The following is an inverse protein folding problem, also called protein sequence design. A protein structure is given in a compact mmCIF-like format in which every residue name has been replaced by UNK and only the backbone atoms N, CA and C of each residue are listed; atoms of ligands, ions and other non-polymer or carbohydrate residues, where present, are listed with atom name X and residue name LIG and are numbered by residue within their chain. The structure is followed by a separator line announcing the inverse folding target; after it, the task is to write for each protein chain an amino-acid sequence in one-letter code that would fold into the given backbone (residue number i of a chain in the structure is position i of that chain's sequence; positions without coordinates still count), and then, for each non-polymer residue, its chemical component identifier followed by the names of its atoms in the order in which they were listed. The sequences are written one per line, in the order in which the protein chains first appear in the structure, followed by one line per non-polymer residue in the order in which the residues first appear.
data_IF_430591875170
#
_entry.id   IF_430591875170
#
_cell.length_a   1.000
_cell.length_b   1.000
_cell.length_c   1.000
_cell.angle_alpha   90.00
_cell.angle_beta   90.00
_cell.angle_gamma   90.00
#
_symmetry.space_group_name_H-M   'P 1'
#
loop_
_entity.id
_entity.type
_entity.pdbx_description
1 polymer ?
#
# COMPACT_ATOMS: atom_id res chain seq x y z
N UNK A 1 9.23 -6.41 21.94
CA UNK A 1 8.93 -6.34 20.45
C UNK A 1 10.32 -7.28 19.69
N UNK A 2 10.34 -7.85 18.76
CA UNK A 2 11.66 -8.39 18.16
C UNK A 2 12.51 -7.47 17.56
N UNK A 3 13.32 -6.48 17.94
CA UNK A 3 14.06 -5.50 17.16
C UNK A 3 14.43 -6.06 15.66
N UNK A 4 14.55 -7.33 15.14
CA UNK A 4 14.91 -8.13 13.93
C UNK A 4 13.24 -7.54 12.96
N UNK A 5 12.40 -8.03 13.07
CA UNK A 5 11.05 -7.83 13.19
C UNK A 5 11.01 -5.87 13.19
N UNK A 6 10.62 -5.55 13.88
CA UNK A 6 10.79 -4.20 13.17
C UNK A 6 11.42 -3.31 12.42
N UNK A 7 12.61 -4.00 12.26
CA UNK A 7 13.58 -3.39 11.12
C UNK A 7 12.96 -3.90 10.08
N UNK A 8 12.39 -5.26 9.64
CA UNK A 8 11.83 -5.46 8.58
C UNK A 8 10.77 -4.92 8.04
N UNK A 9 9.48 -4.84 8.74
CA UNK A 9 8.62 -3.90 8.88
C UNK A 9 8.65 -2.62 8.73
N UNK A 10 9.89 -2.09 9.07
CA UNK A 10 10.22 -0.68 8.99
C UNK A 10 10.68 -0.63 6.84
N UNK A 11 11.52 -1.90 6.56
CA UNK A 11 11.90 -1.45 5.57
C UNK A 11 10.85 -1.76 4.50
N UNK A 12 9.73 -2.86 4.54
CA UNK A 12 8.28 -3.10 3.77
C UNK A 12 8.30 -1.66 3.81
N UNK A 13 7.89 -0.78 4.74
CA UNK A 13 7.44 0.66 4.93
C UNK A 13 8.07 1.40 3.79
N UNK A 14 9.53 1.51 3.73
CA UNK A 14 10.17 2.09 3.33
C UNK A 14 9.99 1.72 1.51
N UNK A 15 9.93 0.75 1.28
CA UNK A 15 9.38 0.09 -0.04
C UNK A 15 8.30 0.49 -0.75
N UNK A 16 7.38 0.80 0.09
CA UNK A 16 6.17 1.65 -0.24
C UNK A 16 6.15 2.94 -0.27
N UNK A 17 7.10 3.60 0.61
CA UNK A 17 7.35 5.13 0.42
C UNK A 17 8.11 5.41 -0.84
N UNK A 18 8.94 4.90 -1.62
CA UNK A 18 9.66 4.72 -2.18
C UNK A 18 8.85 4.86 -3.66
N UNK A 19 7.91 3.83 -3.49
CA UNK A 19 6.83 3.36 -4.87
C UNK A 19 5.98 5.16 -4.96
N UNK A 20 5.42 5.15 -4.19
CA UNK A 20 4.32 6.43 -3.82
C UNK A 20 5.59 8.00 -4.44
N UNK A 21 6.67 7.84 -3.92
CA UNK A 21 7.58 8.92 -4.14
C UNK A 21 7.58 8.57 -5.96
N UNK A 22 8.07 7.37 -5.74
CA UNK A 22 8.52 7.20 -7.67
C UNK A 22 7.38 7.63 -8.58
N UNK A 23 6.14 7.15 -8.04
CA UNK A 23 4.80 7.86 -8.86
C UNK A 23 4.38 8.30 -9.08
N UNK A 24 4.47 9.95 -7.64
CA UNK A 24 4.47 11.23 -7.64
C UNK A 24 5.56 11.96 -8.86
N UNK A 25 6.77 11.41 -8.58
CA UNK A 25 7.67 11.55 -9.68
C UNK A 25 7.79 11.90 -10.72
N UNK A 26 6.86 10.72 -11.41
CA UNK A 26 6.60 10.61 -12.71
C UNK A 26 4.98 11.13 -13.07
N UNK A 27 4.04 11.61 -12.27
CA UNK A 27 3.26 12.08 -12.38
C UNK A 27 3.52 13.48 -12.73
N UNK A 28 4.10 14.06 -11.80
CA UNK A 28 4.60 15.89 -11.91
C UNK A 28 5.25 15.76 -13.03
N UNK A 29 6.02 14.91 -14.05
CA UNK A 29 6.73 15.22 -15.45
C UNK A 29 5.61 15.90 -16.38
N UNK A 30 4.18 14.96 -16.06
CA UNK A 30 2.89 15.77 -16.97
C UNK A 30 3.06 17.07 -17.37
N UNK A 31 3.34 17.28 -18.87
CA UNK A 31 3.45 18.75 -19.14
C UNK A 31 2.34 19.59 -18.99
N UNK A 32 1.08 19.51 -19.31
CA UNK A 32 -0.39 19.70 -18.80
C UNK A 32 -0.39 20.28 -17.21
N UNK A 33 -0.51 20.97 -16.98
CA UNK A 33 -0.60 21.35 -15.08
C UNK A 33 -1.80 20.77 -14.50
N UNK A 34 -3.08 20.85 -15.54
CA UNK A 34 -4.28 20.34 -15.19
C UNK A 34 -4.42 18.90 -15.03
N UNK A 35 -3.89 18.17 -15.80
CA UNK A 35 -3.41 16.82 -15.81
C UNK A 35 -2.87 16.57 -14.73
N UNK A 36 -1.76 16.86 -14.97
CA UNK A 36 -0.94 16.66 -13.56
C UNK A 36 -1.23 16.52 -12.25
N UNK A 37 -2.35 17.68 -11.52
CA UNK A 37 -3.09 18.28 -11.18
C UNK A 37 -3.97 16.64 -10.33
N UNK A 38 -4.70 16.40 -11.88
CA UNK A 38 -5.48 15.24 -11.59
C UNK A 38 -4.92 13.85 -11.66
N UNK A 39 -3.53 13.77 -12.13
CA UNK A 39 -2.84 12.01 -11.93
C UNK A 39 -2.51 11.99 -10.50
N UNK A 40 -1.80 13.53 -9.63
CA UNK A 40 -2.10 13.32 -8.53
C UNK A 40 -3.13 12.95 -7.63
N UNK A 41 -4.71 13.54 -8.21
CA UNK A 41 -5.00 13.22 -6.94
C UNK A 41 -5.81 11.82 -6.98
N UNK A 42 -5.93 11.62 -7.86
CA UNK A 42 -6.20 10.06 -8.58
C UNK A 42 -5.47 8.94 -7.63
N UNK A 43 -3.88 9.42 -7.79
CA UNK A 43 -2.98 8.68 -7.45
C UNK A 43 -3.33 8.63 -5.73
N UNK A 44 -3.28 9.49 -4.82
CA UNK A 44 -3.65 10.00 -3.87
C UNK A 44 -5.06 9.35 -3.19
N UNK A 45 -6.45 9.22 -4.11
CA UNK A 45 -7.63 8.48 -4.21
C UNK A 45 -6.83 6.81 -4.10
N UNK A 46 -6.74 6.61 -4.97
CA UNK A 46 -6.57 5.27 -5.36
C UNK A 46 -5.31 4.39 -4.07
N UNK A 47 -4.45 5.24 -3.39
CA UNK A 47 -3.91 4.68 -2.05
C UNK A 47 -4.50 4.66 -1.10
N UNK A 48 -5.72 5.77 -1.01
CA UNK A 48 -6.68 5.62 0.29
C UNK A 48 -7.34 4.41 0.28
N UNK A 49 -7.77 3.96 -1.20
CA UNK A 49 -8.58 3.20 -1.28
C UNK A 49 -7.96 1.69 -1.21
N UNK A 50 -6.83 1.58 -1.37
CA UNK A 50 -5.84 0.58 -0.71
C UNK A 50 -6.03 0.37 0.00
N UNK A 51 -5.82 0.93 0.89
CA UNK A 51 -5.61 0.81 2.60
C UNK A 51 -7.28 0.15 3.42
N UNK A 52 -8.44 0.13 2.66
CA UNK A 52 -9.74 -0.09 2.63
C UNK A 52 -10.85 -1.04 1.90
N UNK A 53 -10.51 -0.51 0.46
CA UNK A 53 -11.42 -0.93 -0.45
C UNK A 53 -11.64 -3.01 -0.35
N UNK A 54 -12.74 -3.66 -0.78
CA UNK A 54 -12.06 -5.09 -1.21
C UNK A 54 -11.70 -4.96 -2.38
N UNK A 55 -10.93 -5.94 -2.99
CA UNK A 55 -10.20 -6.34 -3.81
C UNK A 55 -10.95 -5.46 -5.19
N UNK A 56 -12.10 -6.19 -4.99
CA UNK A 56 -12.89 -6.22 -6.09
C UNK A 56 -13.51 -4.15 -6.79
N UNK A 57 -13.59 -3.75 -5.27
CA UNK A 57 -14.15 -2.37 -5.69
C UNK A 57 -12.73 -1.59 -5.91
N UNK A 58 -11.40 -2.01 -5.63
CA UNK A 58 -10.08 -1.52 -6.34
C UNK A 58 -9.90 -1.76 -7.56
N UNK A 59 -10.43 -2.88 -8.01
CA UNK A 59 -10.03 -3.13 -9.11
C UNK A 59 -11.13 -2.55 -10.23
N UNK A 60 -12.48 -2.06 -9.60
CA UNK A 60 -13.40 -1.30 -10.24
C UNK A 60 -12.74 -0.14 -10.15
N UNK A 61 -12.45 0.76 -9.37
CA UNK A 61 -12.03 1.71 -9.43
C UNK A 61 -10.79 2.31 -10.25
N UNK A 62 -9.80 0.81 -10.62
CA UNK A 62 -8.78 1.14 -11.47
C UNK A 62 -9.35 1.22 -12.81
N UNK A 63 -10.39 0.37 -12.99
CA UNK A 63 -11.17 0.70 -14.82
C UNK A 63 -11.66 2.04 -14.97
N UNK A 64 -12.06 2.77 -13.87
CA UNK A 64 -12.87 3.75 -13.51
C UNK A 64 -12.10 4.98 -13.89
N UNK A 65 -10.97 5.33 -13.69
CA UNK A 65 -10.08 6.44 -13.31
C UNK A 65 -8.77 6.27 -13.99
N UNK A 66 -8.21 4.85 -14.43
CA UNK A 66 -6.79 4.89 -14.80
C UNK A 66 -7.34 4.22 -16.79
N UNK A 67 -7.13 5.49 -17.47
CA UNK A 67 -7.21 5.26 -19.00
C UNK A 67 -6.55 3.82 -19.81
N UNK A 68 -7.86 2.90 -20.04
CA UNK A 68 -7.84 1.82 -20.62
C UNK A 68 -7.00 1.88 -22.09
N UNK A 69 -6.79 3.21 -22.62
CA UNK A 69 -6.00 3.22 -23.60
C UNK A 69 -4.18 3.53 -23.39
N UNK A 70 -4.15 3.93 -21.85
CA UNK A 70 -2.91 3.92 -21.78
C UNK A 70 -2.08 3.08 -20.56
N UNK A 71 -2.58 1.88 -20.31
CA UNK A 71 -1.87 0.44 -19.78
C UNK A 71 -0.67 0.06 -20.09
N UNK A 72 -0.31 1.35 -19.97
CA UNK A 72 1.68 0.83 -20.31
C UNK A 72 2.37 0.28 -19.17
N UNK A 73 3.25 -0.05 -18.97
CA UNK A 73 4.26 -0.46 -18.25
C UNK A 73 4.10 0.30 -16.89
N UNK A 74 3.99 1.26 -16.77
CA UNK A 74 3.51 2.31 -15.64
C UNK A 74 2.37 2.42 -14.75
N UNK A 75 1.11 2.17 -15.86
CA UNK A 75 0.08 1.99 -15.03
C UNK A 75 0.09 0.41 -14.12
N UNK A 76 0.28 -0.24 -15.20
CA UNK A 76 0.49 -1.93 -14.71
C UNK A 76 1.22 -2.31 -13.91
N UNK A 77 2.47 -1.37 -13.31
CA UNK A 77 3.47 -1.16 -12.40
C UNK A 77 2.47 -0.89 -11.12
N UNK A 78 2.13 0.26 -11.05
CA UNK A 78 1.21 1.35 -10.33
C UNK A 78 -0.16 0.14 -9.76
N UNK A 79 -1.49 -0.54 -10.89
CA UNK A 79 -2.19 -1.03 -9.88
C UNK A 79 -1.49 -2.59 -9.36
N UNK A 80 -0.60 -3.14 -9.82
CA UNK A 80 0.20 -3.74 -9.02
C UNK A 80 0.86 -3.75 -7.79
N UNK A 81 1.44 -2.90 -7.30
CA UNK A 81 1.58 -2.34 -6.19
C UNK A 81 0.74 -1.84 -5.61
N UNK A 82 -0.48 -1.38 -5.95
CA UNK A 82 -1.78 -1.07 -5.07
C UNK A 82 -2.59 -2.21 -4.82
N UNK A 83 -2.38 -3.36 -5.86
CA UNK A 83 -3.11 -4.67 -5.23
C UNK A 83 -1.96 -4.72 -4.36
N UNK A 84 -1.19 -4.95 -4.08
CA UNK A 84 0.28 -5.49 -3.01
C UNK A 84 -0.09 -4.70 -1.40
N UNK A 85 -0.21 -3.45 -1.41
CA UNK A 85 -0.80 -2.29 -0.19
C UNK A 85 -1.92 -2.89 0.11
N UNK A 86 -2.93 -2.91 -0.69
CA UNK A 86 -4.37 -3.63 -0.62
C UNK A 86 -3.82 -4.66 0.08
N UNK A 87 -3.65 -5.85 -0.26
CA UNK A 87 -3.41 -7.06 0.87
C UNK A 87 -2.79 -7.10 1.89
N UNK A 88 -1.65 -6.17 2.29
CA UNK A 88 -1.48 -5.74 3.00
C UNK A 88 -2.21 -5.16 4.28
N UNK A 89 -3.14 -4.50 4.16
CA UNK A 89 -3.72 -3.19 5.05
C UNK A 89 -4.70 -4.26 4.99
N UNK A 90 -5.39 -5.08 4.49
CA UNK A 90 -6.76 -6.39 4.94
C UNK A 90 -6.13 -7.51 5.46
N UNK A 91 -4.84 -7.48 5.31
CA UNK A 91 -4.39 -9.02 5.90
C UNK A 91 -4.55 -10.15 5.08
N UNK A 92 -5.15 -10.02 3.92
CA UNK A 92 -5.87 -10.91 3.00
C UNK A 92 -4.49 -11.82 2.59
N UNK A 93 -3.16 -11.75 2.25
CA UNK A 93 -2.17 -12.71 1.44
C UNK A 93 -2.10 -13.86 2.68
N UNK A 94 -2.14 -14.89 1.92
CA UNK A 94 -1.72 -16.07 2.81
C UNK A 94 -0.58 -16.19 3.46
N UNK A 95 -0.38 -17.18 4.36
CA UNK A 95 1.27 -17.07 5.20
C UNK A 95 2.24 -17.24 3.96
N UNK A 96 2.23 -18.17 2.58
CA UNK A 96 2.74 -18.32 2.08
C UNK A 96 3.82 -17.11 1.35
N UNK A 97 2.88 -15.40 1.10
CA UNK A 97 3.55 -14.53 1.05
C UNK A 97 5.07 -14.26 1.24
N UNK A 98 5.58 -13.95 0.27
CA UNK A 98 7.63 -13.94 0.74
C UNK A 98 7.62 -12.94 2.05
N UNK A 99 6.38 -11.47 2.11
CA UNK A 99 6.92 -10.67 2.84
C UNK A 99 6.56 -11.50 4.54
N UNK A 100 5.63 -12.25 4.79
CA UNK A 100 5.11 -12.55 5.51
C UNK A 100 5.95 -14.00 5.98
N UNK A 101 6.46 -14.89 4.88
CA UNK A 101 6.97 -15.52 5.75
C UNK A 101 8.38 -15.21 6.17
N UNK A 102 9.54 -13.95 5.35
CA UNK A 102 10.46 -13.57 5.99
C UNK A 102 10.03 -12.55 7.25
N UNK A 103 9.02 -11.86 7.62
CA UNK A 103 8.24 -11.68 8.75
C UNK A 103 8.14 -12.54 9.73
N UNK A 104 7.42 -13.44 9.57
CA UNK A 104 7.31 -14.81 10.77
C UNK A 104 8.79 -15.96 11.01
N UNK A 105 9.46 -15.90 10.31
CA UNK A 105 11.09 -16.28 10.58
C UNK A 105 12.11 -15.68 11.54
N UNK A 106 10.84 -14.00 11.65
CA UNK A 106 11.56 -13.71 13.21
C UNK A 106 10.80 -13.75 14.44
N UNK A 107 9.58 -14.95 14.46
CA UNK A 107 8.67 -15.15 15.88
C UNK A 107 9.35 -16.38 16.39
N UNK A 108 9.88 -16.49 17.38
CA UNK A 108 10.16 -17.68 18.21
C UNK A 108 8.82 -18.71 18.04
N UNK A 109 7.90 -18.40 18.10
CA UNK A 109 6.73 -19.17 18.14
C UNK A 109 5.29 -18.60 17.22
N UNK A 110 5.66 -19.14 15.92
CA UNK A 110 4.49 -18.83 15.06
C UNK A 110 2.91 -19.39 15.11
N UNK A 111 2.52 -19.50 16.47
CA UNK A 111 1.42 -19.24 16.61
C UNK A 111 0.41 -18.57 15.68
N UNK A 112 -1.06 -18.76 15.36
CA UNK A 112 -2.08 -18.20 14.47
C UNK A 112 -2.07 -16.89 15.12
N UNK A 113 -2.55 -16.89 16.39
CA UNK A 113 -2.34 -15.35 17.34
C UNK A 113 -1.14 -14.47 17.35
N UNK A 114 0.01 -14.65 16.95
CA UNK A 114 1.32 -13.86 17.12
C UNK A 114 1.64 -13.55 15.56
N UNK A 115 0.83 -14.71 14.66
CA UNK A 115 1.21 -13.93 13.10
C UNK A 115 -0.53 -12.86 12.24
N UNK A 116 -1.35 -13.08 13.32
CA UNK A 116 -2.01 -12.14 13.20
C UNK A 116 -1.59 -10.72 14.03
N UNK A 117 -0.85 -10.90 15.00
CA UNK A 117 0.12 -9.53 15.34
C UNK A 117 1.14 -8.98 14.44
N UNK A 118 1.34 -9.76 13.84
CA UNK A 118 2.32 -9.00 13.19
C UNK A 118 1.56 -8.81 11.73
N UNK A 119 0.76 -9.21 11.27
CA UNK A 119 -0.47 -8.92 9.79
C UNK A 119 -0.84 -7.68 10.87
N UNK A 120 -1.45 -6.90 11.52
CA UNK A 120 -2.09 -6.22 12.19
C UNK A 120 -0.88 -5.00 12.11
N UNK A 121 0.32 -5.35 12.81
CA UNK A 121 1.42 -4.26 12.94
C UNK A 121 1.22 -4.05 11.78
N UNK A 122 2.23 -4.64 10.59
CA UNK A 122 2.26 -4.41 9.42
C UNK A 122 1.54 -3.66 8.44
N UNK A 123 -0.43 -4.10 8.61
CA UNK A 123 -1.33 -3.21 8.11
C UNK A 123 -1.26 -2.33 8.65
N UNK A 124 -1.19 -1.66 10.16
CA UNK A 124 -1.05 -0.84 10.42
C UNK A 124 0.43 0.45 10.11
N UNK A 125 1.20 0.16 10.06
CA UNK A 125 2.77 0.81 9.55
C UNK A 125 2.01 1.30 7.77
N UNK A 126 1.65 0.31 7.37
CA UNK A 126 1.19 1.01 5.99
C UNK A 126 0.25 1.91 5.79
N UNK A 127 -0.86 1.76 6.14
CA UNK A 127 -1.94 2.58 6.65
C UNK A 127 -1.62 3.92 7.28
N UNK A 128 -1.09 3.82 7.87
CA UNK A 128 -0.52 5.04 8.67
C UNK A 128 0.71 6.10 7.60
N UNK A 129 1.51 5.10 6.87
CA UNK A 129 2.31 5.60 6.34
C UNK A 129 1.36 6.25 4.81
N UNK A 130 0.69 5.47 4.50
CA UNK A 130 -0.42 6.23 3.28
C UNK A 130 -1.27 7.15 3.85
N UNK A 131 -1.89 7.53 5.28
CA UNK A 131 -2.37 8.66 5.63
C UNK A 131 -1.68 9.82 5.95
N UNK A 132 -0.10 9.41 6.15
CA UNK A 132 0.71 10.77 6.37
C UNK A 132 0.57 11.55 4.75
N UNK A 133 1.53 10.46 3.86
CA UNK A 133 1.93 10.57 2.71
C UNK A 133 0.79 11.44 1.77
N UNK A 134 -1.05 11.25 1.98
CA UNK A 134 -2.00 11.76 1.39
C UNK A 134 -2.40 12.48 2.07
N UNK A 135 -1.39 13.17 3.32
CA UNK A 135 -2.44 14.46 4.05
C UNK A 135 -3.58 14.35 4.84
N UNK A 136 -3.91 12.91 4.69
CA UNK A 136 -5.44 12.16 5.47
C UNK A 136 -5.16 12.38 6.75
N UNK A 137 -5.96 13.47 7.47
CA UNK A 137 -5.65 13.13 9.35
C UNK A 137 -5.86 11.49 9.50
N UNK A 138 -5.18 11.40 10.03
CA UNK A 138 -5.03 9.85 10.90
C UNK A 138 -6.29 9.79 12.14
N UNK A 139 -6.68 10.82 12.29
CA UNK A 139 -7.31 10.42 13.59
C UNK A 139 -8.98 9.85 13.70
N UNK A 140 -9.21 9.31 13.16
CA UNK A 140 -10.40 8.53 13.29
C UNK A 140 -10.19 7.19 12.90
N UNK A 141 -9.56 6.30 13.58
CA UNK A 141 -9.53 4.59 13.53
C UNK A 141 -8.92 4.25 14.90
N UNK A 142 -9.69 4.64 15.58
CA UNK A 142 -9.58 4.33 17.36
C UNK A 142 -10.51 4.90 18.15
N UNK A 143 -11.72 3.89 18.11
CA UNK A 143 -12.62 3.63 19.97
C UNK A 143 -13.48 2.63 19.21
#
# INVERSE_FOLDING_TARGET
MNERLLKKIELEKNKIKEFIDSMRCIFSETANEAEKINRLEVLDTLLLLATYAQPDELENEFLSVLPNNERGDTLNYLCQQLREINGFCLGSFSDEHEVYQDLFSNIELSTAEKKQAVRDLLSKNITELIFTETQTMSHRLGS
#
